data_IF_685795640343
#
_entry.id   IF_685795640343
#
_cell.length_a   1.000
_cell.length_b   1.000
_cell.length_c   1.000
_cell.angle_alpha   90.00
_cell.angle_beta   90.00
_cell.angle_gamma   90.00
#
_symmetry.space_group_name_H-M   'P 1'
#
loop_
_entity.id
_entity.type
_entity.pdbx_description
1 polymer ?
#
# COMPACT_ATOMS: atom_id res chain seq x y z
N UNK A 1 23.60 -27.92 38.91
CA UNK A 1 23.62 -26.61 38.72
C UNK A 1 24.48 -25.77 38.17
N UNK A 2 25.84 -26.23 38.09
CA UNK A 2 26.75 -25.30 36.94
C UNK A 2 26.66 -25.92 35.38
N UNK A 3 26.31 -27.04 35.32
CA UNK A 3 25.89 -27.51 33.72
C UNK A 3 24.80 -26.88 33.10
N UNK A 4 23.45 -26.55 34.14
CA UNK A 4 22.01 -26.20 33.93
C UNK A 4 22.47 -24.43 33.10
N UNK A 5 23.49 -23.98 34.01
CA UNK A 5 23.63 -22.28 34.26
C UNK A 5 24.54 -22.30 32.59
N UNK A 6 25.52 -23.12 31.91
CA UNK A 6 26.34 -22.74 30.90
C UNK A 6 25.02 -23.24 29.63
N UNK A 7 24.01 -24.51 29.39
CA UNK A 7 23.46 -24.35 28.58
C UNK A 7 22.48 -22.79 28.72
N UNK A 8 21.55 -22.25 29.68
CA UNK A 8 21.11 -21.35 29.49
C UNK A 8 21.92 -20.19 29.37
N UNK A 9 23.16 -19.96 29.29
CA UNK A 9 23.61 -18.74 28.79
C UNK A 9 23.93 -19.00 27.03
N UNK A 10 23.89 -20.50 26.97
CA UNK A 10 24.37 -20.87 25.66
C UNK A 10 23.21 -20.09 24.76
N UNK A 11 22.40 -20.62 25.32
CA UNK A 11 20.39 -20.46 24.80
C UNK A 11 20.40 -18.80 24.52
N UNK A 12 20.65 -17.38 25.87
CA UNK A 12 20.66 -16.63 25.45
C UNK A 12 21.75 -15.84 24.58
N UNK A 13 22.72 -16.78 24.67
CA UNK A 13 23.96 -15.91 23.75
C UNK A 13 23.59 -16.26 21.57
N UNK A 14 22.60 -17.69 21.37
CA UNK A 14 21.65 -18.02 20.28
C UNK A 14 20.68 -16.88 19.91
N UNK A 15 19.89 -16.43 21.06
CA UNK A 15 18.80 -15.47 21.08
C UNK A 15 19.42 -14.22 20.82
N UNK A 16 20.61 -13.90 20.73
CA UNK A 16 21.14 -12.29 20.61
C UNK A 16 21.15 -12.55 19.25
N UNK A 17 22.02 -13.46 18.55
CA UNK A 17 22.49 -13.81 17.38
C UNK A 17 21.51 -13.49 16.39
N UNK A 18 20.56 -13.69 16.85
CA UNK A 18 19.01 -14.14 15.96
C UNK A 18 18.44 -12.58 15.49
N UNK A 19 18.76 -11.68 16.90
CA UNK A 19 18.28 -10.18 16.62
C UNK A 19 19.48 -9.45 16.00
N UNK A 20 20.55 -10.01 15.50
CA UNK A 20 21.33 -8.35 14.67
C UNK A 20 21.80 -8.81 13.47
N UNK A 21 20.68 -8.06 12.48
CA UNK A 21 21.25 -7.89 11.11
C UNK A 21 19.92 -6.80 10.54
N UNK A 22 19.00 -6.49 11.18
CA UNK A 22 18.31 -5.22 10.58
C UNK A 22 19.30 -3.87 10.43
N UNK A 23 18.72 -3.43 9.37
CA UNK A 23 19.33 -2.27 8.97
C UNK A 23 18.26 -1.26 9.02
N UNK A 24 19.19 0.03 9.71
CA UNK A 24 18.02 1.27 9.40
C UNK A 24 16.82 1.32 8.52
N UNK A 25 16.92 0.84 7.56
CA UNK A 25 16.32 1.12 6.54
C UNK A 25 15.02 -0.32 6.70
N UNK A 26 15.38 -1.59 7.20
CA UNK A 26 14.50 -2.61 7.67
C UNK A 26 13.08 -1.45 8.47
N UNK A 27 14.32 -1.07 9.57
CA UNK A 27 13.40 -0.37 10.60
C UNK A 27 12.32 0.65 10.38
N UNK A 28 12.91 1.30 9.63
CA UNK A 28 12.41 2.74 8.99
C UNK A 28 10.71 2.09 8.04
N UNK A 29 11.63 1.10 7.01
CA UNK A 29 10.24 0.52 6.45
C UNK A 29 9.12 0.19 7.26
N UNK A 30 9.47 -0.64 7.93
CA UNK A 30 8.65 -1.21 8.85
C UNK A 30 7.37 0.03 9.85
N UNK A 31 7.94 0.57 10.36
CA UNK A 31 7.41 1.81 11.38
C UNK A 31 6.50 2.65 9.69
N UNK A 32 6.84 2.50 8.42
CA UNK A 32 6.46 3.54 7.58
C UNK A 32 5.09 2.97 7.38
N UNK A 33 5.69 1.35 7.31
CA UNK A 33 4.47 0.11 6.61
C UNK A 33 3.09 0.48 7.72
N UNK A 34 3.65 0.33 9.18
CA UNK A 34 2.54 0.38 10.08
C UNK A 34 1.56 1.33 10.34
N UNK A 35 2.35 2.71 10.03
CA UNK A 35 2.01 3.80 10.35
C UNK A 35 0.89 4.32 8.76
N UNK A 36 0.85 3.81 8.06
CA UNK A 36 -0.13 3.15 7.00
C UNK A 36 -0.97 2.22 7.14
N UNK A 37 -0.62 1.09 6.94
CA UNK A 37 -1.90 0.09 7.73
C UNK A 37 -3.04 0.68 9.10
N UNK A 38 -2.41 1.28 9.69
CA UNK A 38 -3.07 2.17 11.26
C UNK A 38 -4.13 3.54 10.35
N UNK A 39 -3.90 3.99 9.19
CA UNK A 39 -4.39 5.07 8.39
C UNK A 39 -3.98 5.94 9.22
N UNK A 40 -2.69 6.48 9.77
CA UNK A 40 -2.05 7.67 10.10
C UNK A 40 -1.49 8.32 8.94
N UNK A 41 -1.53 8.37 7.91
CA UNK A 41 -0.37 8.86 6.85
C UNK A 41 -1.28 8.62 5.28
N UNK A 42 -1.53 9.68 4.94
CA UNK A 42 -1.90 10.28 3.63
C UNK A 42 -1.25 9.76 2.65
N UNK A 43 -1.35 8.37 2.02
CA UNK A 43 -0.79 8.13 0.47
C UNK A 43 -1.11 8.34 -0.98
N UNK A 44 -0.42 8.45 -1.96
CA UNK A 44 -0.78 8.33 -3.38
C UNK A 44 -0.79 7.29 -4.20
N UNK A 45 -1.86 6.49 -4.56
CA UNK A 45 -1.79 5.74 -5.29
C UNK A 45 -1.94 6.30 -6.91
N UNK A 46 -0.99 5.91 -7.95
CA UNK A 46 -0.81 6.37 -9.26
C UNK A 46 -0.84 5.24 -10.21
N UNK A 47 -1.69 4.61 -10.63
CA UNK A 47 -1.93 3.48 -11.84
C UNK A 47 -1.92 4.40 -13.01
N UNK A 48 -0.46 3.77 -13.76
CA UNK A 48 -0.11 4.03 -14.69
C UNK A 48 -0.03 3.21 -16.41
N UNK A 49 -0.50 3.23 -17.28
CA UNK A 49 -0.52 2.42 -18.65
C UNK A 49 0.94 2.62 -19.16
N UNK A 50 2.12 1.77 -19.58
CA UNK A 50 3.28 1.78 -19.63
C UNK A 50 3.01 2.06 -21.65
N UNK A 51 2.34 1.28 -21.93
CA UNK A 51 2.18 0.90 -23.44
C UNK A 51 1.72 2.98 -24.07
N UNK A 52 0.97 3.56 -23.54
CA UNK A 52 0.63 5.40 -23.63
C UNK A 52 1.31 5.96 -23.21
N UNK A 53 1.68 5.62 -21.85
CA UNK A 53 2.31 6.57 -20.86
C UNK A 53 0.71 7.67 -19.64
N UNK A 54 -0.34 6.70 -20.13
CA UNK A 54 -1.40 7.43 -19.21
C UNK A 54 -1.65 7.39 -18.02
N UNK A 55 -1.90 8.03 -17.10
CA UNK A 55 -2.30 7.74 -15.84
C UNK A 55 -3.92 7.12 -15.71
N UNK A 56 -3.94 6.32 -15.49
CA UNK A 56 -5.13 5.56 -15.34
C UNK A 56 -6.25 5.35 -14.81
N UNK A 57 -5.66 6.30 -13.58
CA UNK A 57 -6.41 6.69 -12.25
C UNK A 57 -5.43 6.67 -10.81
N UNK A 58 -5.84 7.84 -10.44
CA UNK A 58 -5.07 8.03 -9.51
C UNK A 58 -5.79 8.60 -7.72
N UNK A 59 -5.44 7.79 -6.55
CA UNK A 59 -6.24 7.89 -5.23
C UNK A 59 -5.41 8.54 -4.33
N UNK A 60 -5.85 9.13 -3.73
CA UNK A 60 -5.00 9.85 -2.15
C UNK A 60 -6.21 9.83 -1.31
N UNK A 61 -5.47 9.43 -0.14
CA UNK A 61 -6.16 9.51 1.27
C UNK A 61 -5.48 8.47 2.03
N UNK A 62 -5.87 8.33 3.21
CA UNK A 62 -5.34 7.62 4.42
C UNK A 62 -5.44 5.64 3.96
N UNK A 63 -4.45 5.32 3.61
CA UNK A 63 -5.10 4.01 3.21
C UNK A 63 -3.42 2.73 3.32
N UNK A 64 -4.30 1.49 3.44
CA UNK A 64 -3.35 0.46 3.19
C UNK A 64 -3.46 -0.10 1.98
N UNK A 65 -1.93 -0.58 1.46
CA UNK A 65 -2.18 -1.17 0.05
C UNK A 65 -1.50 -2.44 0.24
N UNK A 66 -1.97 -3.72 -0.31
CA UNK A 66 -1.38 -4.84 -0.40
C UNK A 66 -1.48 -5.21 -1.77
N UNK A 67 -0.15 -6.33 -2.31
CA UNK A 67 0.34 -6.50 -3.64
C UNK A 67 -0.23 -7.98 -3.69
N UNK A 68 -1.27 -8.18 -4.02
CA UNK A 68 -1.18 -9.88 -4.17
C UNK A 68 -0.71 -10.32 -5.37
N UNK A 69 0.10 -11.10 -5.11
CA UNK A 69 1.28 -11.97 -6.55
C UNK A 69 0.32 -12.88 -6.87
N UNK A 70 -0.71 -13.73 -5.84
CA UNK A 70 -1.68 -14.73 -7.10
C UNK A 70 -2.44 -14.43 -7.67
N UNK A 71 -2.94 -13.12 -7.34
CA UNK A 71 -3.98 -13.13 -8.23
C UNK A 71 -3.91 -11.69 -9.22
N UNK A 72 -2.77 -11.11 -9.29
CA UNK A 72 -1.81 -9.99 -10.05
C UNK A 72 -2.55 -9.13 -9.46
N UNK A 73 -2.49 -8.81 -8.74
CA UNK A 73 -3.55 -7.25 -8.40
C UNK A 73 -3.51 -6.39 -7.02
N UNK A 74 -3.45 -5.03 -6.93
CA UNK A 74 -3.42 -4.56 -5.65
C UNK A 74 -5.12 -4.42 -4.91
N UNK A 75 -4.54 -4.79 -4.00
CA UNK A 75 -5.33 -4.57 -2.39
C UNK A 75 -5.38 -3.09 -1.68
N UNK A 76 -6.44 -2.04 -1.71
CA UNK A 76 -6.50 -1.08 -1.34
C UNK A 76 -7.29 -0.99 -0.36
N UNK A 77 -7.46 -0.89 1.21
CA UNK A 77 -8.65 -0.25 1.98
C UNK A 77 -8.27 1.11 2.32
N UNK A 78 -8.90 1.68 2.21
CA UNK A 78 -9.16 3.53 2.12
C UNK A 78 -10.38 3.64 3.44
N UNK A 79 -9.73 4.54 4.57
CA UNK A 79 -10.70 5.54 5.33
C UNK A 79 -11.30 6.10 4.68
N UNK A 80 -12.74 6.91 4.89
CA UNK A 80 -13.37 7.38 4.57
C UNK A 80 -14.30 7.91 5.79
N UNK A 81 -14.18 9.29 6.76
CA UNK A 81 -15.24 9.16 7.59
C UNK A 81 -15.07 8.42 8.54
N UNK A 82 -13.96 7.59 8.81
CA UNK A 82 -14.39 6.26 10.22
C UNK A 82 -15.49 5.44 9.22
N UNK A 83 -15.31 5.21 8.00
CA UNK A 83 -15.94 3.96 7.30
C UNK A 83 -14.87 3.19 6.60
N UNK A 84 -14.07 2.44 6.44
CA UNK A 84 -13.05 1.47 5.71
C UNK A 84 -14.13 1.36 4.37
N UNK A 85 -13.30 1.01 2.77
CA UNK A 85 -14.13 1.34 1.66
C UNK A 85 -12.79 -0.09 1.15
N UNK A 86 -12.65 -0.94 0.09
CA UNK A 86 -11.85 -1.68 -0.62
C UNK A 86 -12.08 -1.80 -1.86
N UNK A 87 -10.75 -1.50 -2.33
CA UNK A 87 -10.79 -1.63 -3.85
C UNK A 87 -9.84 -2.49 -4.43
N UNK A 88 -10.07 -3.27 -5.59
CA UNK A 88 -9.40 -3.95 -6.14
C UNK A 88 -8.98 -3.61 -7.61
N UNK A 89 -7.24 -3.53 -7.35
CA UNK A 89 -6.52 -2.71 -9.24
C UNK A 89 -5.63 -4.41 -9.48
N UNK A 90 -6.96 -4.57 -10.75
CA UNK A 90 -5.80 -5.48 -11.36
C UNK A 90 -4.32 -4.95 -12.37
N UNK A 91 -3.38 -5.66 -12.05
CA UNK A 91 -2.36 -5.34 -12.57
C UNK A 91 -1.85 -6.40 -14.25
N UNK A 92 -1.51 -6.11 -14.79
CA UNK A 92 -1.02 -6.98 -15.86
C UNK A 92 0.54 -5.93 -16.81
N UNK A 93 1.03 -6.48 -17.48
CA UNK A 93 2.49 -6.77 -18.10
C UNK A 93 2.34 -5.17 -18.65
N UNK A 94 1.11 -4.26 -18.80
CA UNK A 94 1.84 -3.16 -19.25
C UNK A 94 0.95 -2.28 -18.38
N UNK A 95 0.22 -2.83 -16.97
CA UNK A 95 -0.21 -1.90 -15.83
C UNK A 95 0.72 -2.04 -14.51
N UNK A 96 1.30 -0.54 -14.26
CA UNK A 96 2.32 -0.33 -13.19
C UNK A 96 1.40 0.52 -12.21
N UNK A 97 2.30 0.69 -11.41
CA UNK A 97 2.08 1.60 -10.20
C UNK A 97 2.98 2.27 -9.44
N UNK A 98 2.69 3.50 -8.86
CA UNK A 98 3.75 4.02 -7.88
C UNK A 98 2.44 4.43 -6.51
N UNK A 99 3.48 4.13 -5.40
CA UNK A 99 2.72 4.43 -3.86
C UNK A 99 3.75 5.65 -3.45
N UNK A 100 2.90 6.59 -3.38
CA UNK A 100 3.77 8.14 -2.60
C UNK A 100 3.18 8.38 -1.28
N UNK A 101 4.20 8.27 -0.38
CA UNK A 101 3.97 8.54 0.90
C UNK A 101 4.23 10.11 1.31
N UNK A 102 2.59 10.63 1.50
CA UNK A 102 2.77 12.38 1.49
C UNK A 102 2.76 12.36 2.87
N UNK A 103 3.04 11.43 3.82
CA UNK A 103 3.01 12.16 5.08
C UNK A 103 1.85 12.41 6.40
N UNK A 104 1.88 12.94 7.42
CA UNK A 104 0.57 13.27 8.07
C UNK A 104 -0.21 14.32 7.56
N UNK A 105 -1.72 13.66 7.85
CA UNK A 105 -2.67 14.95 7.56
C UNK A 105 -2.59 15.98 8.29
N UNK A 106 -2.30 17.46 7.13
CA UNK A 106 -2.00 18.48 8.41
C UNK A 106 -3.20 19.17 8.44
N UNK A 107 -4.76 18.58 7.97
CA UNK A 107 -6.10 19.15 7.96
C UNK A 107 -7.27 18.37 8.14
N UNK A 108 -7.25 17.52 7.33
CA UNK A 108 -8.13 16.12 7.59
C UNK A 108 -7.86 14.95 7.39
N UNK A 109 -8.02 14.35 8.08
CA UNK A 109 -7.84 12.67 7.70
C UNK A 109 -8.88 11.87 7.52
N UNK A 110 -9.82 12.47 7.22
CA UNK A 110 -11.34 12.09 6.83
C UNK A 110 -11.74 12.15 4.75
N UNK A 111 -10.71 12.59 4.44
CA UNK A 111 -11.65 13.29 2.86
C UNK A 111 -10.17 11.94 1.80
N UNK A 112 -10.40 11.20 1.00
CA UNK A 112 -10.18 10.39 0.08
C UNK A 112 -10.38 11.49 -1.49
N UNK A 113 -9.75 11.39 -2.49
CA UNK A 113 -9.77 11.68 -3.62
C UNK A 113 -9.27 10.39 -4.51
N UNK A 114 -10.54 10.48 -5.67
CA UNK A 114 -9.78 9.61 -7.12
C UNK A 114 -10.41 10.01 -7.75
N UNK A 115 -9.31 10.20 -8.95
CA UNK A 115 -9.25 10.40 -9.83
C UNK A 115 -9.16 9.54 -11.28
N UNK A 116 -10.49 9.54 -12.19
CA UNK A 116 -10.01 8.58 -12.84
C UNK A 116 -9.68 9.71 -14.50
N UNK A 117 -8.67 8.68 -14.78
CA UNK A 117 -8.69 9.27 -16.76
C UNK A 117 -10.57 9.39 -17.25
N UNK A 118 -10.43 10.38 -17.94
CA UNK A 118 -12.10 10.38 -18.63
C UNK A 118 -12.00 10.20 -19.85
N UNK A 119 -10.76 10.03 -20.55
CA UNK A 119 -10.35 9.21 -21.83
C UNK A 119 -10.67 7.35 -21.97
N UNK A 120 -10.22 6.92 -20.34
CA UNK A 120 -10.80 5.70 -19.96
C UNK A 120 -12.25 5.12 -20.28
N UNK A 121 -13.12 5.86 -20.61
CA UNK A 121 -14.75 5.85 -20.90
C UNK A 121 -15.00 6.11 -22.52
N UNK A 122 -14.91 5.24 -22.92
CA UNK A 122 -16.13 5.63 -24.31
C UNK A 122 -17.12 5.54 -24.29
N UNK A 123 -17.63 6.90 -24.52
CA UNK A 123 -19.28 7.30 -24.69
C UNK A 123 -19.86 6.15 -25.57
N UNK A 124 -20.79 5.25 -25.23
CA UNK A 124 -21.19 4.65 -26.49
C UNK A 124 -22.75 5.61 -26.52
N UNK A 125 -22.57 6.06 -27.51
CA UNK A 125 -23.95 6.85 -28.26
C UNK A 125 -24.60 5.42 -28.69
N UNK A 126 -26.25 5.58 -27.98
CA UNK A 126 -26.98 4.36 -28.57
C UNK A 126 -27.92 5.11 -29.13
N UNK A 127 -27.69 5.29 -30.35
CA UNK A 127 -28.57 5.43 -31.42
C UNK A 127 -29.86 4.55 -30.79
N UNK A 128 -31.14 5.49 -30.71
CA UNK A 128 -32.66 5.18 -30.77
C UNK A 128 -33.16 5.02 -32.10
N UNK A 129 -33.03 3.70 -32.74
CA UNK A 129 -33.70 4.36 -34.21
C UNK A 129 -35.64 3.99 -33.87
N UNK A 130 -35.78 5.36 -34.51
CA UNK A 130 -36.63 5.68 -34.57
C UNK A 130 -37.73 4.88 -35.19
#
# INVERSE_FOLDING_TARGET
MRKNIIVLMLVMVVAMGLAGCETQADRVSYNLSQEADNFNVIRRLTVINCIEGDVLFQMTGNMSIKADISDNQLEIIVENGGKYEKHFVGLSDNVTYVVEDLGAPAVSKYKYTLNFNPKMWIPVNVDTID
#
